data_IF_824027932367
#
_entry.id   IF_824027932367
#
_cell.length_a   1.000
_cell.length_b   1.000
_cell.length_c   1.000
_cell.angle_alpha   90.00
_cell.angle_beta   90.00
_cell.angle_gamma   90.00
#
_symmetry.space_group_name_H-M   'P 1'
#
loop_
_entity.id
_entity.type
_entity.pdbx_description
1 polymer ?
#
# COMPACT_ATOMS: atom_id res chain seq x y z
N UNK A 1 7.85 -4.55 -8.72
CA UNK A 1 6.80 -5.52 -9.23
C UNK A 1 6.26 -5.00 -9.90
N UNK A 2 5.46 -4.85 -11.43
CA UNK A 2 5.01 -3.94 -12.42
C UNK A 2 3.90 -5.15 -13.41
N UNK A 3 2.89 -4.61 -12.76
CA UNK A 3 1.36 -4.77 -12.87
C UNK A 3 0.49 -3.77 -14.37
N UNK A 4 -0.19 -4.24 -14.51
CA UNK A 4 -1.16 -3.29 -15.99
C UNK A 4 -2.91 -3.31 -15.18
N UNK A 5 -3.19 -2.71 -14.87
CA UNK A 5 -4.58 -2.30 -14.19
C UNK A 5 -4.87 -0.91 -14.57
N UNK A 6 -6.37 -1.62 -15.96
CA UNK A 6 -7.33 -0.71 -16.44
C UNK A 6 -6.24 -0.08 -17.12
N UNK A 7 -5.43 -0.42 -17.56
CA UNK A 7 -4.39 0.12 -19.28
C UNK A 7 -3.38 0.98 -18.35
N UNK A 8 -3.57 1.03 -16.89
CA UNK A 8 -2.37 1.68 -16.31
C UNK A 8 -1.06 1.11 -15.61
N UNK A 9 -0.30 1.75 -16.07
CA UNK A 9 1.08 0.38 -15.28
C UNK A 9 1.49 1.39 -13.64
N UNK A 10 1.44 0.03 -13.26
CA UNK A 10 1.51 0.04 -11.64
C UNK A 10 3.14 -0.45 -11.42
N UNK A 11 3.93 0.26 -10.85
CA UNK A 11 5.60 -0.59 -10.60
C UNK A 11 5.84 0.40 -9.22
N UNK A 12 6.06 -0.82 -8.45
CA UNK A 12 7.01 -0.32 -7.07
C UNK A 12 7.70 -0.14 -7.24
N UNK A 13 9.21 -0.29 -8.00
CA UNK A 13 10.36 0.41 -8.18
C UNK A 13 10.33 1.71 -8.99
N UNK A 14 9.39 2.39 -9.31
CA UNK A 14 9.18 3.76 -9.65
C UNK A 14 8.43 4.35 -8.33
N UNK A 15 7.06 3.79 -8.14
CA UNK A 15 6.74 4.73 -6.77
C UNK A 15 7.21 4.63 -5.59
N UNK A 16 7.00 5.42 -5.00
CA UNK A 16 7.78 5.53 -3.36
C UNK A 16 6.31 5.00 -2.50
N UNK A 17 7.07 3.64 -1.55
CA UNK A 17 6.41 3.39 -0.53
C UNK A 17 6.08 3.86 0.69
N UNK A 18 5.19 4.35 1.00
CA UNK A 18 4.81 5.30 1.90
C UNK A 18 4.63 4.58 3.74
N UNK A 19 4.24 3.41 3.35
CA UNK A 19 3.75 2.30 4.73
C UNK A 19 3.75 0.67 4.33
N UNK A 20 3.53 0.18 4.93
CA UNK A 20 3.12 -1.56 4.72
C UNK A 20 2.75 -2.15 6.09
N UNK A 21 1.70 -3.16 5.82
CA UNK A 21 1.47 -4.13 6.48
C UNK A 21 2.35 -5.02 5.99
N UNK A 22 2.64 -6.41 7.32
CA UNK A 22 2.70 -7.81 6.94
C UNK A 22 2.86 -8.32 7.74
N UNK A 23 2.25 -9.88 8.19
CA UNK A 23 1.99 -10.30 9.07
C UNK A 23 2.92 -11.59 9.54
N UNK A 24 4.24 -11.21 9.56
CA UNK A 24 5.52 -11.70 9.89
C UNK A 24 5.52 -13.18 9.25
N UNK A 25 4.53 -13.72 8.05
CA UNK A 25 4.60 -15.09 7.45
C UNK A 25 5.52 -15.04 6.31
N UNK A 26 6.58 -16.31 5.68
CA UNK A 26 6.78 -16.56 5.02
C UNK A 26 6.41 -16.49 3.23
N UNK A 27 6.94 -16.40 1.95
CA UNK A 27 6.15 -16.74 1.10
C UNK A 27 5.60 -17.69 0.61
N UNK A 28 6.23 -18.84 1.55
CA UNK A 28 5.88 -20.65 1.53
C UNK A 28 4.26 -20.64 2.38
N UNK A 29 4.20 -20.15 3.01
CA UNK A 29 3.33 -19.83 4.04
C UNK A 29 2.08 -19.56 3.00
N UNK A 30 0.59 -20.37 3.06
CA UNK A 30 -0.51 -20.41 2.59
C UNK A 30 -1.35 -18.54 3.53
N UNK A 31 -1.00 -18.35 4.42
CA UNK A 31 -1.22 -17.40 5.36
C UNK A 31 -0.65 -16.28 4.87
N UNK A 32 0.78 -16.25 4.14
CA UNK A 32 1.17 -15.02 3.42
C UNK A 32 0.25 -13.70 3.18
N UNK A 33 0.61 -12.75 4.04
CA UNK A 33 -0.12 -11.37 3.95
C UNK A 33 1.13 -10.31 3.74
N UNK A 34 1.10 -9.33 2.59
CA UNK A 34 1.56 -8.14 2.61
C UNK A 34 0.90 -7.46 2.17
N UNK A 35 0.51 -5.54 2.31
CA UNK A 35 -0.42 -4.86 1.94
C UNK A 35 0.52 -3.48 1.79
N UNK A 36 0.97 -3.06 0.79
CA UNK A 36 1.83 -1.96 0.93
C UNK A 36 1.32 -0.52 0.11
N UNK A 37 1.04 0.58 0.72
CA UNK A 37 0.67 1.62 0.23
C UNK A 37 1.35 2.14 -0.35
N UNK A 38 1.43 2.86 -1.66
CA UNK A 38 2.35 3.52 -2.85
C UNK A 38 1.82 4.69 -3.26
N UNK A 39 2.53 5.79 -3.44
CA UNK A 39 2.83 7.27 -4.10
C UNK A 39 3.18 7.34 -5.67
N UNK A 40 2.63 7.36 -6.35
CA UNK A 40 3.68 7.58 -7.68
C UNK A 40 4.12 9.02 -7.83
N UNK A 41 5.02 9.39 -8.94
CA UNK A 41 5.88 10.65 -8.93
C UNK A 41 4.65 11.43 -9.30
N UNK A 42 3.01 10.79 -9.56
CA UNK A 42 2.15 11.99 -10.79
C UNK A 42 1.25 12.34 -9.26
N UNK A 43 1.65 11.74 -7.83
CA UNK A 43 0.84 11.73 -6.77
C UNK A 43 -0.61 11.08 -6.63
N UNK A 44 -0.46 9.91 -7.52
CA UNK A 44 -1.82 9.04 -7.39
C UNK A 44 -1.68 7.95 -6.13
N UNK A 45 -2.24 7.18 -5.72
CA UNK A 45 -2.33 6.47 -4.56
C UNK A 45 -2.72 5.15 -4.99
N UNK A 46 -2.06 4.18 -4.60
CA UNK A 46 -2.40 3.09 -4.72
C UNK A 46 -2.27 2.00 -3.68
N UNK A 47 -2.88 0.71 -3.55
CA UNK A 47 -2.50 -0.06 -2.60
C UNK A 47 -1.86 -1.46 -3.20
N UNK A 48 -0.89 -2.19 -2.94
CA UNK A 48 -0.62 -3.41 -3.61
C UNK A 48 -1.17 -4.47 -1.91
N UNK A 49 -1.40 -5.11 -2.75
CA UNK A 49 -2.10 -6.40 -1.85
C UNK A 49 -1.24 -7.85 -2.54
N UNK A 50 -0.10 -8.35 -1.58
CA UNK A 50 0.49 -9.62 -2.43
C UNK A 50 0.00 -10.43 -1.29
N UNK A 51 -0.78 -11.84 -1.53
CA UNK A 51 -0.91 -13.22 -0.96
C UNK A 51 0.46 -14.41 -1.48
N UNK A 52 0.05 -15.37 -1.00
CA UNK A 52 0.61 -16.37 -1.50
C UNK A 52 0.70 -16.62 -2.77
N UNK A 53 -0.12 -16.62 -3.45
CA UNK A 53 -0.81 -16.99 -4.52
C UNK A 53 -1.16 -15.89 -5.22
N UNK A 54 -2.07 -14.80 -4.94
CA UNK A 54 -1.84 -13.46 -5.87
C UNK A 54 -1.31 -12.28 -5.48
N UNK A 55 -1.41 -11.56 -6.35
CA UNK A 55 -0.85 -10.12 -6.27
C UNK A 55 -1.95 -9.35 -7.12
N UNK A 56 -2.40 -8.60 -6.13
CA UNK A 56 -3.62 -7.15 -6.53
C UNK A 56 -3.05 -6.07 -6.30
N UNK A 57 -3.61 -4.92 -7.01
CA UNK A 57 -3.64 -3.32 -7.24
C UNK A 57 -4.84 -3.27 -6.82
N UNK A 58 -4.83 -2.53 -6.16
CA UNK A 58 -6.07 -1.65 -6.07
C UNK A 58 -5.93 0.12 -6.38
N UNK A 59 -5.90 0.71 -7.60
CA UNK A 59 -5.42 1.57 -7.92
C UNK A 59 -6.10 2.76 -7.37
N UNK A 60 -5.94 4.10 -7.92
CA UNK A 60 -6.86 5.22 -7.80
C UNK A 60 -7.00 5.85 -6.52
N UNK A 61 -6.64 5.50 -5.32
CA UNK A 61 -7.39 5.49 -3.82
C UNK A 61 -6.90 7.31 -3.71
N UNK A 62 -8.41 7.42 -2.83
CA UNK A 62 -8.36 8.62 -2.48
C UNK A 62 -7.59 8.95 -1.27
N UNK A 63 -7.42 10.45 -0.98
CA UNK A 63 -6.32 10.26 0.42
C UNK A 63 -7.19 10.03 1.16
N UNK A 64 -8.23 10.27 1.83
CA UNK A 64 -9.21 9.63 2.71
C UNK A 64 -8.93 7.71 2.82
N UNK A 65 -9.48 7.44 1.68
CA UNK A 65 -9.19 5.95 1.84
C UNK A 65 -7.77 5.36 2.52
N UNK A 66 -6.86 5.69 1.84
CA UNK A 66 -5.24 5.64 1.83
C UNK A 66 -4.81 6.04 3.56
N UNK A 67 -5.58 6.96 4.25
CA UNK A 67 -5.75 7.57 5.71
C UNK A 67 -6.42 6.43 6.20
N UNK A 68 -7.37 5.68 6.01
CA UNK A 68 -8.43 4.88 6.44
C UNK A 68 -7.70 3.29 6.66
N UNK A 69 -7.20 2.58 5.79
CA UNK A 69 -6.44 1.63 5.38
C UNK A 69 -4.91 2.27 6.62
N UNK A 70 -4.14 3.42 6.31
CA UNK A 70 -2.94 3.95 7.58
C UNK A 70 -3.69 3.58 8.65
N UNK A 71 -4.77 4.33 9.13
CA UNK A 71 -4.82 4.05 10.91
C UNK A 71 -5.03 2.61 10.86
N UNK A 72 -5.35 1.59 10.52
CA UNK A 72 -5.36 0.06 10.79
C UNK A 72 -4.52 -0.78 10.36
N UNK A 73 -3.19 -0.12 9.74
CA UNK A 73 -2.29 -0.89 9.56
C UNK A 73 -1.22 -0.67 9.64
N UNK A 74 -0.72 0.64 10.18
CA UNK A 74 0.46 1.21 10.34
C UNK A 74 0.48 1.76 12.02
N UNK A 75 1.64 2.09 12.29
CA UNK A 75 1.52 2.54 13.70
C UNK A 75 1.42 3.51 13.83
N UNK A 76 1.63 5.07 14.79
CA UNK A 76 0.88 5.96 15.07
C UNK A 76 2.03 7.01 14.22
N UNK A 77 3.39 6.88 14.05
CA UNK A 77 4.54 7.10 13.83
C UNK A 77 4.76 7.62 12.16
N UNK A 78 4.50 6.29 11.89
CA UNK A 78 4.43 6.10 10.23
C UNK A 78 3.40 6.48 10.13
N UNK A 79 2.08 6.62 10.34
CA UNK A 79 0.86 7.64 9.50
C UNK A 79 1.10 9.15 9.96
N UNK A 80 1.27 9.54 10.92
CA UNK A 80 2.11 10.97 11.28
C UNK A 80 3.14 11.49 10.13
N UNK A 81 4.21 10.41 9.86
CA UNK A 81 5.34 11.18 8.50
C UNK A 81 4.62 10.89 7.13
N UNK A 82 3.15 10.34 7.01
CA UNK A 82 2.77 9.89 5.94
C UNK A 82 1.65 11.39 5.31
N UNK A 83 0.58 11.09 6.63
CA UNK A 83 -0.29 12.53 6.39
C UNK A 83 -0.33 13.55 6.74
N UNK A 84 0.70 13.36 8.08
CA UNK A 84 0.83 14.95 9.43
C UNK A 84 -0.23 14.20 10.60
N UNK A 85 -0.47 14.82 11.74
CA UNK A 85 -1.10 15.43 12.96
C UNK A 85 -2.48 14.86 12.14
N UNK A 86 -3.56 14.16 12.85
CA UNK A 86 -4.99 13.93 12.95
C UNK A 86 -5.13 15.55 13.88
N UNK A 87 -6.18 15.93 13.47
CA UNK A 87 -6.92 16.99 14.31
C UNK A 87 -7.33 16.36 15.68
N UNK A 88 -6.85 17.38 17.13
CA UNK A 88 -7.32 16.88 18.01
C UNK A 88 -8.53 16.83 18.66
#
# INVERSE_FOLDING_TARGET
>A
MKKIVGGKMYNTQTAKELGYYWNAKSLDDYDYFYQGLYRKKNGELFLLTQTWNEVKVDPNLTEDQAKNWAEKNLDTKTYVNIFGNPEE
#
